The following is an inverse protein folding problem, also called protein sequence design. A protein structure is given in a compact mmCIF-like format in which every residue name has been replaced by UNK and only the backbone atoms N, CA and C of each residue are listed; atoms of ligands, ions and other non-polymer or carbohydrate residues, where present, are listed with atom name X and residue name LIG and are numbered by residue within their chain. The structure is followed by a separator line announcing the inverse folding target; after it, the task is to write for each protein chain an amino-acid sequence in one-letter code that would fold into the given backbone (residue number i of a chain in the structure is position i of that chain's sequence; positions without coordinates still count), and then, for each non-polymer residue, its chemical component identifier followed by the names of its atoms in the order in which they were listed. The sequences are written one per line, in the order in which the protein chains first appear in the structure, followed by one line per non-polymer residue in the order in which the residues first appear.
data_IF_165894988960
#
_entry.id   IF_165894988960
#
_cell.length_a   1.000
_cell.length_b   1.000
_cell.length_c   1.000
_cell.angle_alpha   90.00
_cell.angle_beta   90.00
_cell.angle_gamma   90.00
#
_symmetry.space_group_name_H-M   'P 1'
#
loop_
_entity.id
_entity.type
_entity.pdbx_description
1 polymer ?
#
# COMPACT_ATOMS: atom_id res chain seq x y z
N UNK A 1 13.45 3.93 -3.37
CA UNK A 1 12.65 3.28 -2.29
C UNK A 1 11.73 2.10 -3.16
N UNK A 2 11.46 1.20 -1.46
CA UNK A 2 10.79 -0.21 -2.10
C UNK A 2 10.51 -0.43 -0.97
N UNK A 3 9.54 -1.55 -0.89
CA UNK A 3 8.89 -2.29 0.52
C UNK A 3 8.99 -4.21 0.16
N UNK A 4 8.88 -4.23 1.36
CA UNK A 4 8.71 -5.88 1.49
C UNK A 4 8.24 -6.13 2.68
N UNK A 5 7.45 -7.65 2.19
CA UNK A 5 6.59 -8.07 2.96
C UNK A 5 6.60 -9.52 3.04
N UNK A 6 6.80 -9.75 4.82
CA UNK A 6 6.55 -11.15 5.01
C UNK A 6 5.33 -11.80 5.76
N UNK A 7 4.78 -13.22 5.32
CA UNK A 7 4.05 -13.36 6.19
C UNK A 7 2.69 -14.47 4.50
N UNK A 8 1.66 -14.85 5.30
CA UNK A 8 1.05 -15.85 4.52
C UNK A 8 -0.24 -14.74 3.52
N UNK A 9 0.02 -14.97 2.45
CA UNK A 9 -1.09 -13.97 1.51
C UNK A 9 -0.75 -12.38 1.06
N UNK A 10 0.63 -12.38 1.49
CA UNK A 10 1.29 -11.33 0.80
C UNK A 10 0.87 -10.99 -1.25
N UNK A 11 1.02 -11.79 -1.62
CA UNK A 11 1.16 -11.40 -2.94
C UNK A 11 0.29 -10.45 -3.65
N UNK A 12 -0.66 -10.17 -3.24
CA UNK A 12 -1.59 -9.46 -3.61
C UNK A 12 -1.01 -7.87 -2.80
N UNK A 13 -0.62 -7.71 -1.77
CA UNK A 13 -0.28 -6.27 -1.24
C UNK A 13 1.80 -6.47 -1.90
N UNK A 14 2.17 -7.78 -3.12
CA UNK A 14 3.13 -6.85 -3.65
C UNK A 14 2.62 -6.10 -4.79
N UNK A 15 1.93 -7.15 -4.94
CA UNK A 15 1.20 -6.29 -6.58
C UNK A 15 0.47 -4.79 -6.49
N UNK A 16 -0.69 -4.68 -5.42
CA UNK A 16 -0.35 -3.41 -5.53
C UNK A 16 0.45 -2.34 -5.11
N UNK A 17 1.45 -2.49 -4.36
CA UNK A 17 2.90 -1.71 -3.98
C UNK A 17 3.79 -2.13 -5.35
N UNK A 18 3.98 -3.19 -6.34
CA UNK A 18 4.54 -2.75 -7.72
C UNK A 18 3.96 -1.51 -8.09
N UNK A 19 2.66 -1.73 -8.34
CA UNK A 19 1.91 -0.25 -8.90
C UNK A 19 2.99 1.19 -8.09
N UNK A 20 2.44 1.11 -7.00
CA UNK A 20 2.99 2.05 -6.34
C UNK A 20 4.78 2.49 -6.67
N UNK A 21 5.78 1.48 -6.52
CA UNK A 21 7.36 1.66 -6.72
C UNK A 21 7.56 1.87 -8.11
N UNK A 22 6.68 1.01 -9.24
CA UNK A 22 7.58 1.25 -9.99
C UNK A 22 6.54 2.53 -11.30
N UNK A 23 5.63 2.66 -11.18
CA UNK A 23 5.20 4.06 -11.04
C UNK A 23 5.62 5.50 -10.39
N UNK A 24 6.45 5.24 -9.52
CA UNK A 24 6.73 6.47 -8.53
C UNK A 24 5.72 6.83 -8.56
N UNK A 25 4.49 6.52 -7.75
CA UNK A 25 3.51 7.20 -7.27
C UNK A 25 3.77 7.99 -6.17
N UNK A 26 3.13 9.31 -6.05
CA UNK A 26 3.94 10.45 -4.64
C UNK A 26 3.20 9.97 -3.83
N UNK A 27 3.24 9.89 -2.92
CA UNK A 27 2.95 9.75 -0.89
C UNK A 27 1.63 10.53 -1.23
N UNK A 28 1.06 11.42 -1.92
CA UNK A 28 -0.26 12.41 -1.90
C UNK A 28 -0.94 11.68 -2.27
N UNK A 29 -0.88 11.00 -3.83
CA UNK A 29 -1.52 10.33 -4.69
C UNK A 29 -2.24 9.18 -4.05
N UNK A 30 -1.37 8.09 -2.91
CA UNK A 30 -1.85 7.12 -2.39
C UNK A 30 -2.98 6.95 -1.65
N UNK A 31 -3.06 8.30 -1.23
CA UNK A 31 -3.94 8.09 -0.18
C UNK A 31 -5.64 8.08 -0.51
N UNK A 32 -5.31 8.38 -1.73
CA UNK A 32 -6.90 8.43 -2.59
C UNK A 32 -7.12 7.11 -3.36
N UNK A 33 -5.59 6.25 -3.07
CA UNK A 33 -6.20 4.71 -3.64
C UNK A 33 -7.01 4.12 -2.55
N UNK A 34 -8.35 3.43 -2.87
CA UNK A 34 -9.40 2.42 -1.99
C UNK A 34 -8.99 1.60 -2.39
N UNK A 35 -8.67 0.84 -1.27
CA UNK A 35 -8.29 -0.77 -1.62
C UNK A 35 -9.88 -1.45 -1.61
N UNK A 36 -10.06 -2.71 -2.23
CA UNK A 36 -10.71 -3.60 -2.62
C UNK A 36 -11.43 -4.00 -1.18
N UNK A 37 -12.73 -4.20 -0.96
CA UNK A 37 -13.11 -4.90 0.58
C UNK A 37 -13.88 -6.66 -0.41
N UNK A 38 -13.99 -7.35 0.35
CA UNK A 38 -12.74 -8.02 1.39
C UNK A 38 -11.34 -7.99 0.97
N UNK A 39 -10.29 -7.36 1.39
CA UNK A 39 -8.76 -7.54 0.87
C UNK A 39 -7.72 -7.51 1.96
N UNK A 40 -6.44 -8.02 1.95
CA UNK A 40 -5.06 -7.63 2.88
C UNK A 40 -4.74 -6.37 2.52
N UNK A 41 -4.70 -5.61 1.21
CA UNK A 41 -4.98 -4.30 1.22
C UNK A 41 -5.63 -3.23 2.13
N UNK A 42 -6.45 -3.49 2.95
CA UNK A 42 -7.30 -2.86 3.74
C UNK A 42 -5.97 -2.44 4.68
N UNK A 43 -4.55 -3.13 4.64
CA UNK A 43 -3.79 -2.37 5.97
C UNK A 43 -3.01 -1.32 4.77
N UNK A 44 -3.18 -0.98 3.74
CA UNK A 44 -2.65 0.64 3.34
C UNK A 44 -2.79 1.82 3.57
N UNK A 45 -4.34 1.92 4.26
CA UNK A 45 -4.84 3.40 4.92
C UNK A 45 -4.24 3.41 5.93
N UNK A 46 -4.02 2.46 7.10
CA UNK A 46 -3.18 2.52 8.23
C UNK A 46 -1.68 2.79 8.29
N UNK A 47 -1.16 2.32 7.47
CA UNK A 47 0.57 2.82 6.83
C UNK A 47 0.40 4.17 6.31
N UNK A 48 -0.49 4.50 5.67
CA UNK A 48 -0.23 5.77 5.06
C UNK A 48 -0.50 6.64 6.45
N UNK A 49 -1.30 6.95 7.26
CA UNK A 49 -1.69 7.24 8.41
C UNK A 49 -1.05 7.51 9.12
N UNK A 50 -0.04 6.32 9.85
CA UNK A 50 1.17 6.29 10.55
C UNK A 50 2.36 6.98 9.66
N UNK A 51 2.28 7.23 8.24
CA UNK A 51 3.58 7.86 7.80
C UNK A 51 3.28 9.54 7.59
N UNK A 52 1.57 9.84 7.37
CA UNK A 52 1.39 11.52 7.66
C UNK A 52 1.77 12.08 8.91
N UNK A 53 1.62 11.28 10.35
CA UNK A 53 1.45 11.95 11.34
C UNK A 53 0.70 12.41 12.24
N UNK A 54 0.26 12.47 13.77
CA UNK A 54 -0.72 12.80 14.10
C UNK A 54 -1.39 14.09 13.68
#
# INVERSE_FOLDING_TARGET
MGVTFAGPGVTELVHSATFAVAGEIPVERLWHAVPAFPTLGEVWPRLLETYRGP
#
